data_IF_706508196696
#
_entry.id   IF_706508196696
#
_cell.length_a   1.000
_cell.length_b   1.000
_cell.length_c   1.000
_cell.angle_alpha   90.00
_cell.angle_beta   90.00
_cell.angle_gamma   90.00
#
_symmetry.space_group_name_H-M   'P 1'
#
loop_
_entity.id
_entity.type
_entity.pdbx_description
1 polymer ?
#
# COMPACT_ATOMS: atom_id res chain seq x y z
N UNK A 1 -3.66 23.85 6.62
CA UNK A 1 -2.00 23.22 7.11
C UNK A 1 -1.62 24.00 8.28
N UNK A 2 -1.67 25.10 8.63
CA UNK A 2 -1.31 25.53 9.96
C UNK A 2 -1.67 25.56 11.29
N UNK A 3 -2.74 24.79 11.61
CA UNK A 3 -3.59 23.95 12.23
C UNK A 3 -2.68 22.60 12.88
N UNK A 4 -2.21 21.95 11.95
CA UNK A 4 -1.60 20.97 12.13
C UNK A 4 0.06 20.91 12.76
N UNK A 5 0.68 21.79 11.95
CA UNK A 5 1.84 22.22 12.21
C UNK A 5 1.81 23.09 13.50
N UNK A 6 0.95 23.61 13.83
CA UNK A 6 0.86 24.30 15.56
C UNK A 6 0.86 22.92 16.34
N UNK A 7 -0.18 22.04 16.65
CA UNK A 7 0.04 20.97 17.03
C UNK A 7 0.99 20.77 17.17
N UNK A 8 1.74 19.83 16.43
CA UNK A 8 2.74 19.36 16.18
C UNK A 8 4.28 20.47 16.99
N UNK A 9 4.35 21.76 16.90
CA UNK A 9 5.23 22.65 17.29
C UNK A 9 4.73 22.65 19.01
N UNK A 10 3.76 22.46 19.54
CA UNK A 10 3.25 22.18 20.92
C UNK A 10 3.80 21.12 21.77
N UNK A 11 3.39 19.76 20.54
CA UNK A 11 4.19 18.43 21.10
C UNK A 11 5.78 18.72 21.42
N UNK A 12 6.59 19.12 20.61
CA UNK A 12 7.86 19.66 20.36
C UNK A 12 8.19 20.12 21.96
N UNK A 13 7.59 21.78 21.97
CA UNK A 13 7.45 22.54 22.99
C UNK A 13 6.96 22.01 24.47
N UNK A 14 6.32 20.88 24.31
CA UNK A 14 5.42 20.13 25.85
C UNK A 14 6.46 19.04 26.24
N UNK A 15 7.71 18.19 25.03
CA UNK A 15 8.58 17.12 25.19
C UNK A 15 9.70 17.89 25.54
N UNK A 16 9.94 19.12 25.15
CA UNK A 16 11.04 20.13 25.79
C UNK A 16 11.18 20.58 27.31
N UNK A 17 9.60 20.87 27.08
CA UNK A 17 9.31 21.23 28.50
C UNK A 17 9.55 20.33 30.16
N UNK A 18 9.29 18.74 29.69
CA UNK A 18 9.75 17.45 30.30
C UNK A 18 10.69 17.23 30.50
N UNK A 19 11.51 17.18 29.33
CA UNK A 19 13.10 16.39 29.31
C UNK A 19 13.91 17.28 28.85
N UNK A 20 13.71 18.76 28.40
CA UNK A 20 14.58 19.43 27.97
C UNK A 20 15.05 18.63 25.89
N UNK A 21 16.37 18.93 25.25
CA UNK A 21 16.91 18.53 24.40
C UNK A 21 16.53 17.26 24.27
N UNK A 22 16.67 16.20 25.36
CA UNK A 22 17.00 14.46 25.55
C UNK A 22 15.27 14.31 25.43
N UNK A 23 14.49 14.80 25.67
CA UNK A 23 13.17 14.62 25.62
C UNK A 23 12.54 15.27 24.06
N UNK A 24 12.76 15.96 23.59
CA UNK A 24 12.69 16.30 22.42
C UNK A 24 13.21 15.33 21.10
N UNK A 25 14.79 15.18 21.40
CA UNK A 25 15.48 13.88 20.88
C UNK A 25 14.26 12.64 20.94
N UNK A 26 13.65 12.24 22.10
CA UNK A 26 12.93 11.08 21.92
C UNK A 26 11.85 11.01 21.52
N UNK A 27 11.40 12.10 21.61
CA UNK A 27 9.86 12.39 21.18
C UNK A 27 10.10 12.26 19.58
N UNK A 28 11.10 13.15 18.68
CA UNK A 28 11.39 12.75 17.44
C UNK A 28 11.82 11.23 17.49
N UNK A 29 12.66 10.75 17.91
CA UNK A 29 12.38 9.32 16.92
C UNK A 29 11.29 8.51 17.26
N UNK A 30 10.61 8.66 18.26
CA UNK A 30 9.29 7.70 18.64
C UNK A 30 8.77 8.04 17.36
N UNK A 31 7.88 9.70 17.19
CA UNK A 31 7.28 10.14 15.58
C UNK A 31 7.63 9.67 14.66
N UNK A 32 8.86 9.78 14.19
CA UNK A 32 9.35 9.02 12.88
C UNK A 32 9.72 7.45 13.27
N UNK A 33 9.76 7.05 14.01
CA UNK A 33 9.75 5.41 14.08
C UNK A 33 7.82 5.25 13.46
N UNK A 34 7.14 6.19 14.40
CA UNK A 34 5.84 5.59 14.16
C UNK A 34 5.51 5.79 12.33
N UNK A 35 5.98 7.41 11.90
CA UNK A 35 5.68 7.36 10.64
C UNK A 35 6.29 6.62 9.54
N UNK A 36 7.05 6.56 9.91
CA UNK A 36 8.52 5.14 9.13
C UNK A 36 7.50 4.20 8.77
N UNK A 37 6.58 3.53 10.25
CA UNK A 37 6.29 2.49 9.78
C UNK A 37 4.49 2.28 9.42
N UNK A 38 3.89 3.30 10.08
CA UNK A 38 2.74 4.20 8.81
C UNK A 38 2.90 3.89 7.44
N UNK A 39 4.39 4.76 6.94
CA UNK A 39 4.52 4.73 5.20
C UNK A 39 4.69 3.04 4.47
N UNK A 40 5.47 2.34 5.12
CA UNK A 40 6.08 0.93 5.42
C UNK A 40 4.79 0.14 4.98
N UNK A 41 3.72 0.42 6.14
CA UNK A 41 1.76 0.00 5.93
C UNK A 41 1.74 0.36 4.87
N UNK A 42 0.79 1.82 3.97
CA UNK A 42 0.67 2.57 3.29
C UNK A 42 0.95 1.80 1.81
N UNK A 43 2.78 1.80 2.30
CA UNK A 43 3.41 1.02 0.63
C UNK A 43 2.62 -0.31 0.30
N UNK A 44 3.22 -1.26 1.32
CA UNK A 44 2.37 -2.52 0.98
C UNK A 44 1.31 -3.03 1.07
N UNK A 45 0.25 -1.89 1.42
CA UNK A 45 -1.30 -2.01 1.25
C UNK A 45 -1.47 -1.65 0.27
N UNK A 46 -1.08 -0.71 -0.71
CA UNK A 46 -1.12 0.26 -1.97
C UNK A 46 -0.46 -0.61 -2.85
N UNK A 47 0.33 -1.51 -2.81
CA UNK A 47 1.61 -1.77 -3.56
C UNK A 47 1.10 -2.49 -4.90
N UNK A 48 1.38 -1.89 -6.10
CA UNK A 48 1.04 -1.71 -7.50
C UNK A 48 -0.15 -1.75 -7.96
N UNK A 49 -1.45 -2.15 -7.57
CA UNK A 49 -2.73 -2.08 -7.83
C UNK A 49 -2.86 -0.37 -8.27
N UNK A 50 -4.07 -0.83 -9.22
CA UNK A 50 -4.24 0.72 -10.06
C UNK A 50 -5.82 0.95 -9.93
N UNK A 51 -6.32 1.70 -10.07
CA UNK A 51 -7.71 2.19 -9.95
C UNK A 51 -7.72 3.49 -11.37
N UNK A 52 -8.66 3.16 -11.98
CA UNK A 52 -8.91 5.02 -13.08
C UNK A 52 -9.78 5.73 -12.07
N UNK A 53 -8.99 6.46 -11.70
CA UNK A 53 -9.35 7.82 -10.82
C UNK A 53 -11.05 8.44 -10.80
N UNK A 54 -11.89 7.96 -11.76
CA UNK A 54 -12.78 8.03 -11.31
C UNK A 54 -13.99 7.11 -10.81
N UNK A 55 -13.64 5.78 -11.09
CA UNK A 55 -14.31 4.77 -10.65
C UNK A 55 -14.25 4.67 -8.86
N UNK A 56 -15.51 4.55 -8.44
CA UNK A 56 -15.34 4.57 -7.00
C UNK A 56 -13.65 3.44 -6.34
N UNK A 57 -13.71 3.52 -4.93
CA UNK A 57 -12.29 2.65 -4.45
C UNK A 57 -13.44 1.46 -4.46
N UNK A 58 -13.14 0.19 -4.41
CA UNK A 58 -13.46 -0.71 -4.17
C UNK A 58 -12.21 -2.03 -3.30
N UNK A 59 -13.01 -2.91 -2.48
CA UNK A 59 -12.55 -3.88 -1.84
C UNK A 59 -11.29 -4.21 -2.74
N UNK A 60 -10.98 -4.44 -4.30
CA UNK A 60 -9.80 -5.04 -4.77
C UNK A 60 -9.09 -3.85 -5.08
N UNK A 61 -9.05 -2.64 -4.69
CA UNK A 61 -8.12 -1.49 -5.09
C UNK A 61 -7.18 -1.59 -4.18
N UNK A 62 -6.58 -2.57 -2.93
CA UNK A 62 -5.41 -2.42 -1.96
C UNK A 62 -5.79 -4.03 -1.45
N UNK A 63 -4.43 -4.32 -1.04
CA UNK A 63 -3.72 -5.57 -0.12
C UNK A 63 -4.44 -5.55 1.03
N UNK A 64 -5.10 -6.39 1.68
CA UNK A 64 -5.79 -6.52 2.80
C UNK A 64 -5.07 -7.47 3.55
N UNK A 65 -5.93 -8.42 5.09
CA UNK A 65 -5.30 -9.29 5.49
C UNK A 65 -6.38 -10.14 6.61
N UNK A 66 -6.68 -10.73 7.12
CA UNK A 66 -7.76 -11.59 7.73
C UNK A 66 -7.06 -12.17 9.40
N UNK A 67 -5.66 -12.09 8.93
CA UNK A 67 -4.77 -12.65 9.93
C UNK A 67 -5.02 -12.03 11.60
N UNK A 68 -5.67 -12.72 12.41
CA UNK A 68 -6.21 -12.41 13.91
C UNK A 68 -5.24 -11.61 14.83
N UNK A 69 -4.22 -12.44 14.70
CA UNK A 69 -2.70 -11.67 15.32
C UNK A 69 -2.80 -9.96 14.46
N UNK A 70 -2.09 -10.07 13.28
CA UNK A 70 -2.36 -8.64 12.71
C UNK A 70 -3.72 -7.86 13.00
N UNK A 71 -4.47 -8.43 13.44
CA UNK A 71 -6.00 -7.14 13.92
C UNK A 71 -5.75 -7.34 15.36
N UNK A 72 -5.43 -8.17 15.89
CA UNK A 72 -5.35 -7.64 17.24
C UNK A 72 -4.43 -6.36 17.81
N UNK A 73 -2.73 -6.98 17.28
CA UNK A 73 -1.82 -5.82 17.60
C UNK A 73 -1.91 -4.62 16.92
N UNK A 74 -2.85 -4.94 15.57
CA UNK A 74 -2.38 -3.30 14.66
C UNK A 74 -4.00 -2.49 14.77
N UNK A 75 -4.70 -3.01 16.29
CA UNK A 75 -6.43 -2.69 16.25
C UNK A 75 -7.42 -2.29 15.05
N UNK A 76 -7.50 -3.80 14.56
CA UNK A 76 -7.77 -3.95 13.69
C UNK A 76 -7.80 -2.91 12.17
N UNK A 77 -6.84 -2.44 11.91
CA UNK A 77 -5.92 -1.76 10.58
C UNK A 77 -6.45 -2.82 9.70
N UNK A 78 -6.02 -4.39 9.50
CA UNK A 78 -6.48 -5.46 8.67
C UNK A 78 -7.34 -5.35 8.06
N UNK A 79 -8.51 -4.37 8.21
CA UNK A 79 -9.59 -4.43 7.88
C UNK A 79 -9.69 -3.42 6.50
N UNK A 80 -8.44 -2.87 6.22
CA UNK A 80 -7.91 -1.82 5.19
C UNK A 80 -9.30 -1.83 3.64
N UNK A 81 -9.16 -3.12 3.14
CA UNK A 81 -9.96 -2.57 1.92
C UNK A 81 -11.56 -2.38 1.92
N UNK A 82 -12.13 -3.02 3.27
CA UNK A 82 -13.50 -1.93 3.73
C UNK A 82 -13.20 -0.80 4.45
N UNK A 83 -12.10 -0.61 5.03
CA UNK A 83 -11.98 1.55 4.91
C UNK A 83 -11.94 1.91 3.74
N UNK A 84 -11.16 1.60 3.06
CA UNK A 84 -11.26 2.58 1.78
C UNK A 84 -12.31 2.03 0.95
N UNK A 85 -13.33 1.50 0.95
CA UNK A 85 -14.51 0.97 -0.21
C UNK A 85 -15.89 1.95 0.88
N UNK A 86 -15.29 1.70 2.13
CA UNK A 86 -16.51 2.70 2.67
C UNK A 86 -16.02 3.19 3.94
N UNK A 87 -15.25 4.39 3.57
CA UNK A 87 -14.17 5.25 4.14
C UNK A 87 -15.15 5.84 5.73
N UNK A 88 -16.58 6.48 5.60
CA UNK A 88 -17.71 6.80 6.87
C UNK A 88 -17.82 6.12 7.56
N UNK A 89 -17.31 4.69 7.37
CA UNK A 89 -17.78 3.44 7.96
C UNK A 89 -17.15 3.69 9.48
N UNK A 90 -18.24 3.10 10.55
CA UNK A 90 -17.35 3.59 11.94
C UNK A 90 -16.63 2.14 12.46
N UNK A 91 -15.51 2.29 13.21
CA UNK A 91 -14.46 1.38 13.55
C UNK A 91 -15.20 -0.04 13.72
N UNK A 92 -15.95 -0.48 14.63
CA UNK A 92 -16.34 -1.39 15.13
C UNK A 92 -17.19 -2.21 13.62
N UNK A 93 -18.12 -1.42 13.56
CA UNK A 93 -18.88 -2.14 11.91
C UNK A 93 -17.89 -2.70 10.99
N UNK A 94 -16.60 -2.12 10.88
CA UNK A 94 -15.80 -2.79 9.73
C UNK A 94 -15.66 -4.46 9.59
N UNK A 95 -15.43 -4.36 8.32
CA UNK A 95 -15.95 -5.90 8.00
C UNK A 95 -14.43 -6.49 7.30
N UNK A 96 -14.48 -7.90 7.52
CA UNK A 96 -12.94 -8.42 6.68
C UNK A 96 -13.40 -9.33 5.36
N UNK A 97 -12.88 -9.04 4.40
CA UNK A 97 -13.10 -9.31 3.22
C UNK A 97 -12.39 -10.74 2.63
N UNK A 98 -12.90 -12.01 2.74
CA UNK A 98 -11.99 -12.95 1.97
C UNK A 98 -11.83 -13.01 0.62
N UNK A 99 -12.36 -12.17 -0.24
CA UNK A 99 -12.43 -12.30 -1.38
C UNK A 99 -11.19 -11.09 -1.99
N UNK A 100 -10.89 -10.23 -0.97
CA UNK A 100 -9.77 -9.04 -1.62
C UNK A 100 -8.70 -9.41 -1.56
N UNK A 101 -8.15 -8.63 -2.71
CA UNK A 101 -6.40 -9.20 -3.01
C UNK A 101 -5.86 -9.40 -1.18
N UNK A 102 -5.09 -10.65 -0.96
CA UNK A 102 -4.48 -10.59 0.46
C UNK A 102 -2.65 -10.71 0.22
N UNK A 103 -2.36 -10.43 1.54
CA UNK A 103 -1.38 -10.33 1.75
C UNK A 103 -0.30 -11.12 2.05
N UNK A 104 0.72 -11.74 1.72
CA UNK A 104 1.11 -13.28 1.89
C UNK A 104 1.25 -13.70 3.24
N UNK A 105 2.19 -12.94 3.91
CA UNK A 105 1.90 -13.31 5.51
C UNK A 105 1.66 -12.30 6.97
N UNK A 106 0.25 -11.88 6.22
CA UNK A 106 -0.32 -10.41 6.89
C UNK A 106 0.46 -9.41 7.68
N UNK A 107 0.30 -8.23 8.34
CA UNK A 107 0.64 -7.45 8.27
C UNK A 107 2.49 -7.66 8.36
N UNK A 108 2.42 -8.04 9.91
CA UNK A 108 4.09 -8.24 10.77
C UNK A 108 5.02 -8.91 9.29
N UNK A 109 4.38 -10.13 9.39
CA UNK A 109 5.76 -10.82 8.20
C UNK A 109 5.79 -9.67 7.13
N UNK A 110 4.41 -9.11 6.30
CA UNK A 110 4.73 -8.44 4.95
C UNK A 110 5.90 -6.86 5.40
N UNK A 111 5.70 -6.15 6.72
CA UNK A 111 6.31 -5.27 7.25
C UNK A 111 8.20 -5.59 6.99
N UNK A 112 8.06 -6.53 7.16
CA UNK A 112 9.66 -7.18 7.48
C UNK A 112 10.05 -7.99 5.84
N UNK A 113 9.17 -8.05 4.94
CA UNK A 113 9.76 -8.49 3.49
C UNK A 113 9.69 -6.77 2.84
N UNK A 114 8.77 -6.17 2.94
CA UNK A 114 8.84 -4.75 2.84
C UNK A 114 10.48 -4.08 3.06
N UNK A 115 10.90 -4.35 4.24
CA UNK A 115 12.30 -3.64 4.45
C UNK A 115 13.43 -4.51 3.54
N UNK A 116 13.16 -5.54 2.72
CA UNK A 116 14.26 -6.08 1.82
C UNK A 116 13.82 -6.08 0.34
N UNK A 117 13.29 -4.51 -0.39
CA UNK A 117 12.93 -4.53 -1.58
C UNK A 117 12.97 -5.54 -2.80
N UNK A 118 14.04 -6.22 -2.97
CA UNK A 118 14.21 -7.48 -4.04
C UNK A 118 13.72 -8.73 -3.41
N UNK A 119 13.48 -9.10 -2.48
CA UNK A 119 12.58 -10.22 -1.74
C UNK A 119 11.31 -9.83 -2.02
N UNK A 120 10.52 -8.39 -1.28
CA UNK A 120 9.13 -8.19 -1.27
C UNK A 120 8.85 -7.99 -2.85
N UNK A 121 9.79 -7.57 -3.72
CA UNK A 121 9.39 -7.56 -5.11
C UNK A 121 8.78 -9.10 -5.67
N UNK A 122 9.92 -10.35 -5.59
CA UNK A 122 10.09 -11.32 -5.42
C UNK A 122 8.56 -12.14 -5.17
N UNK A 123 8.06 -11.63 -3.58
CA UNK A 123 6.86 -12.26 -3.35
C UNK A 123 5.30 -11.81 -3.78
N UNK A 124 5.83 -10.14 -4.04
CA UNK A 124 4.08 -9.51 -4.66
C UNK A 124 4.31 -9.87 -5.77
N UNK A 125 5.53 -10.16 -6.73
CA UNK A 125 5.35 -10.26 -8.60
C UNK A 125 4.01 -11.31 -9.16
N UNK A 126 4.15 -12.39 -8.01
CA UNK A 126 3.19 -13.08 -8.97
C UNK A 126 1.84 -12.75 -8.27
N UNK A 127 1.65 -12.23 -7.16
CA UNK A 127 0.36 -11.64 -6.69
C UNK A 127 -0.20 -10.59 -7.36
N UNK A 128 0.32 -9.60 -8.28
CA UNK A 128 0.01 -8.63 -9.03
C UNK A 128 -0.48 -9.24 -10.21
N UNK A 129 0.35 -10.13 -11.13
CA UNK A 129 -0.16 -10.86 -12.05
C UNK A 129 -1.26 -11.62 -12.16
N UNK A 130 -1.82 -12.26 -10.17
CA UNK A 130 -3.17 -12.91 -10.17
C UNK A 130 -4.42 -11.86 -10.19
N UNK A 131 -3.60 -10.51 -9.51
CA UNK A 131 -4.51 -9.29 -9.32
C UNK A 131 -5.33 -8.58 -11.23
N UNK A 132 -3.84 -8.42 -11.94
CA UNK A 132 -4.08 -8.09 -13.11
C UNK A 132 -5.22 -8.82 -13.99
N UNK A 133 -5.06 -10.48 -14.23
CA UNK A 133 -5.92 -11.34 -14.38
C UNK A 133 -6.99 -11.82 -14.10
N UNK A 134 -7.46 -11.58 -12.68
CA UNK A 134 -8.87 -11.60 -11.57
C UNK A 134 -9.46 -10.89 -11.30
N UNK A 135 -9.07 -9.61 -11.09
CA UNK A 135 -9.35 -8.45 -10.21
C UNK A 135 -9.64 -7.19 -10.74
N UNK A 136 -8.47 -7.16 -12.25
CA UNK A 136 -8.50 -5.90 -13.05
C UNK A 136 -9.64 -5.59 -13.97
N UNK A 137 -10.04 -4.67 -14.16
CA UNK A 137 -11.40 -4.59 -14.90
C UNK A 137 -10.50 -4.32 -16.47
N UNK A 138 -11.60 -4.15 -17.92
CA UNK A 138 -9.82 -4.14 -19.10
C UNK A 138 -9.85 -2.82 -19.10
N UNK A 139 -10.10 -1.91 -18.62
CA UNK A 139 -9.63 -0.47 -18.83
C UNK A 139 -8.46 0.22 -17.46
N UNK A 140 -8.59 -0.81 -16.19
CA UNK A 140 -7.24 -1.28 -15.03
C UNK A 140 -6.41 -2.09 -15.77
N UNK A 141 -6.49 -2.91 -16.70
CA UNK A 141 -5.57 -3.64 -17.46
C UNK A 141 -4.86 -2.92 -18.29
N UNK A 142 -5.35 -1.76 -19.22
CA UNK A 142 -4.23 -0.52 -19.73
C UNK A 142 -3.63 -0.27 -18.98
N UNK A 143 -4.41 0.98 -17.39
CA UNK A 143 -3.48 1.18 -16.46
C UNK A 143 -2.25 0.55 -16.06
N UNK A 144 -2.49 -0.41 -15.77
CA UNK A 144 -1.71 -1.83 -15.66
C UNK A 144 -0.61 -2.16 -16.00
N UNK A 145 -0.36 -2.09 -17.44
CA UNK A 145 0.33 -2.24 -18.61
C UNK A 145 1.12 -0.76 -18.62
N UNK A 146 0.53 0.07 -18.53
CA UNK A 146 1.57 1.23 -18.57
C UNK A 146 1.90 1.53 -17.55
N UNK A 147 2.08 1.29 -16.11
CA UNK A 147 2.35 1.29 -14.85
C UNK A 147 3.82 -0.40 -14.79
N UNK A 148 3.39 -1.16 -15.00
CA UNK A 148 4.10 -1.97 -15.34
C UNK A 148 5.37 -2.38 -15.92
N UNK A 149 5.20 -1.77 -17.41
CA UNK A 149 6.12 -0.79 -17.99
C UNK A 149 6.98 0.09 -17.98
N UNK A 150 6.42 1.11 -16.71
CA UNK A 150 7.03 2.29 -16.35
C UNK A 150 7.98 1.87 -15.17
N UNK A 151 7.23 0.98 -14.55
CA UNK A 151 8.67 0.40 -13.46
C UNK A 151 9.74 -0.12 -13.67
N UNK A 152 10.18 -0.72 -14.81
CA UNK A 152 10.79 -1.44 -15.04
C UNK A 152 10.65 -2.83 -14.28
N UNK A 153 9.81 -2.99 -13.68
CA UNK A 153 10.10 -4.50 -12.67
C UNK A 153 9.89 -5.61 -13.47
N UNK A 154 10.62 -6.91 -13.14
CA UNK A 154 10.88 -8.08 -13.86
C UNK A 154 10.11 -9.18 -13.19
N UNK A 155 9.23 -9.60 -14.19
CA UNK A 155 8.17 -10.97 -14.00
C UNK A 155 6.66 -10.53 -14.15
N UNK A 156 6.16 -9.69 -14.10
CA UNK A 156 5.20 -8.70 -15.12
C UNK A 156 4.27 -9.13 -15.87
N UNK A 157 3.49 -9.72 -16.07
CA UNK A 157 3.08 -10.15 -17.08
C UNK A 157 2.45 -8.89 -17.95
N UNK A 158 1.72 -7.88 -17.31
CA UNK A 158 1.65 -6.93 -17.97
C UNK A 158 2.13 -5.86 -18.69
N UNK A 159 3.92 -6.19 -17.81
CA UNK A 159 4.80 -5.39 -19.00
C UNK A 159 5.41 -5.92 -20.16
N UNK A 160 4.96 -7.71 -19.95
CA UNK A 160 5.63 -7.87 -20.85
C UNK A 160 5.06 -7.97 -22.30
N UNK A 161 3.71 -7.96 -22.02
CA UNK A 161 2.72 -7.66 -22.81
C UNK A 161 2.11 -6.20 -23.56
N UNK A 162 2.88 -5.20 -22.63
CA UNK A 162 3.01 -3.96 -23.32
C UNK A 162 4.40 -3.54 -24.15
N UNK A 163 5.35 -4.30 -23.65
CA UNK A 163 6.33 -4.01 -24.71
C UNK A 163 6.49 -5.17 -26.08
N UNK A 164 5.45 -6.39 -25.86
CA UNK A 164 5.61 -7.19 -27.07
C UNK A 164 4.58 -6.19 -28.24
N UNK A 165 3.41 -5.33 -27.54
CA UNK A 165 2.60 -4.51 -28.42
C UNK A 165 3.14 -3.22 -29.26
N UNK A 166 4.25 -2.65 -28.00
CA UNK A 166 5.18 -1.78 -28.95
C UNK A 166 6.14 -2.15 -30.13
N UNK A 167 6.56 -3.10 -29.95
CA UNK A 167 7.77 -3.68 -30.70
C UNK A 167 6.75 -3.56 -31.84
N UNK A 168 5.43 -4.80 -31.88
CA UNK A 168 4.72 -4.66 -33.26
C UNK A 168 4.25 -3.77 -33.78
N UNK A 169 3.54 -2.77 -33.40
CA UNK A 169 3.60 -1.43 -34.06
C UNK A 169 4.73 -0.69 -34.56
N UNK A 170 5.96 -0.45 -34.07
CA UNK A 170 7.22 -0.17 -34.59
C UNK A 170 7.44 -0.88 -35.72
N UNK A 171 7.37 -2.64 -35.85
CA UNK A 171 7.41 -3.38 -36.88
C UNK A 171 6.23 -2.98 -38.19
N UNK A 172 5.31 -2.80 -37.90
CA UNK A 172 4.12 -2.54 -38.74
C UNK A 172 4.54 -1.72 -39.51
N UNK A 173 5.13 0.17 -38.56
CA UNK A 173 4.99 1.20 -39.33
C UNK A 173 6.72 1.69 -40.07
N UNK A 174 7.63 0.07 -40.12
CA UNK A 174 8.80 0.26 -40.57
C UNK A 174 8.55 -0.42 -42.12
#
# INVERSE_FOLDING_TARGET
MMRGNLMSLSLFAASFYIGGWAGVVMFWIMSAGGKTLLEIVNYMEHYGIVRRPEDKVEPRHSWNTNASVSTALLYALTRHSHHHAEADQEYWNLRSYRHAPMLPTGYLGTILLALVPPLYKKVMTPLLNHWDETFATPEEKKLAIEASVKSGMKGLKSAQLGQQTGQQLNRAAA
#
